data_IF_936332871670
#
_entry.id   IF_936332871670
#
_cell.length_a   1.000
_cell.length_b   1.000
_cell.length_c   1.000
_cell.angle_alpha   90.00
_cell.angle_beta   90.00
_cell.angle_gamma   90.00
#
_symmetry.space_group_name_H-M   'P 1'
#
loop_
_entity.id
_entity.type
_entity.pdbx_description
1 polymer ?
#
# COMPACT_ATOMS: atom_id res chain seq x y z
N UNK A 1 -4.26 5.83 22.03
CA UNK A 1 -4.06 5.16 20.54
C UNK A 1 -4.83 5.62 19.36
N UNK A 2 -5.75 5.93 20.14
CA UNK A 2 -7.15 6.40 18.78
C UNK A 2 -6.52 8.12 18.30
N UNK A 3 -5.91 8.84 18.67
CA UNK A 3 -5.20 10.26 18.27
C UNK A 3 -3.96 10.77 17.68
N UNK A 4 -3.06 9.59 17.24
CA UNK A 4 -1.59 9.86 16.95
C UNK A 4 -2.07 10.20 15.42
N UNK A 5 -3.03 9.47 14.66
CA UNK A 5 -3.54 9.60 13.35
C UNK A 5 -4.12 10.93 12.98
N UNK A 6 -5.63 10.76 14.05
CA UNK A 6 -6.33 11.93 13.64
C UNK A 6 -5.45 13.45 13.75
N UNK A 7 -4.68 13.36 15.22
CA UNK A 7 -4.12 14.92 15.09
C UNK A 7 -3.62 15.30 14.02
N UNK A 8 -2.72 14.63 13.27
CA UNK A 8 -1.82 15.09 12.44
C UNK A 8 -2.32 14.81 11.27
N UNK A 9 -3.88 14.14 10.96
CA UNK A 9 -4.36 14.20 9.74
C UNK A 9 -5.49 15.50 10.13
N UNK A 10 -6.20 16.07 10.77
CA UNK A 10 -6.74 16.73 10.83
C UNK A 10 -6.63 18.56 10.85
N UNK A 11 -5.11 18.60 10.96
CA UNK A 11 -4.94 19.77 10.86
C UNK A 11 -4.14 19.96 9.19
N UNK A 12 -5.14 21.17 8.64
CA UNK A 12 -4.54 21.47 6.64
C UNK A 12 -3.24 20.79 6.94
N UNK A 13 -2.63 19.88 5.82
CA UNK A 13 -1.63 19.62 5.50
C UNK A 13 -0.85 20.68 5.10
N UNK A 14 -0.28 21.19 5.18
CA UNK A 14 0.69 22.71 4.48
C UNK A 14 1.91 22.20 3.66
N UNK A 15 2.20 21.90 2.24
CA UNK A 15 3.50 20.86 1.84
C UNK A 15 4.31 22.45 1.77
N UNK A 16 4.33 23.90 2.23
CA UNK A 16 5.27 24.57 2.49
C UNK A 16 5.92 24.11 3.90
N UNK A 17 5.36 23.84 4.98
CA UNK A 17 6.10 23.28 6.52
C UNK A 17 6.61 21.98 6.14
N UNK A 18 6.38 20.92 5.34
CA UNK A 18 6.97 19.69 5.48
C UNK A 18 7.98 20.44 4.16
N UNK A 19 8.09 21.07 3.51
CA UNK A 19 9.71 21.55 2.56
C UNK A 19 10.30 22.20 3.26
N UNK A 20 10.00 23.27 4.32
CA UNK A 20 10.89 23.90 5.27
C UNK A 20 11.55 22.75 6.25
N UNK A 21 10.78 22.26 6.71
CA UNK A 21 11.58 21.28 7.60
C UNK A 21 12.30 20.31 6.93
N UNK A 22 12.17 19.82 6.11
CA UNK A 22 13.20 19.40 5.31
C UNK A 22 13.95 20.06 4.90
N UNK A 23 14.13 21.13 4.40
CA UNK A 23 15.20 22.08 3.83
C UNK A 23 16.24 21.85 5.43
N UNK A 24 15.59 22.84 6.53
CA UNK A 24 16.02 22.67 7.58
C UNK A 24 16.93 21.46 7.96
N UNK A 25 16.45 20.46 8.24
CA UNK A 25 17.23 19.31 7.98
C UNK A 25 18.54 19.10 7.37
N UNK A 26 17.84 18.99 6.01
CA UNK A 26 19.30 18.92 4.79
C UNK A 26 20.38 20.13 5.65
N UNK A 27 20.24 20.99 5.58
CA UNK A 27 21.33 22.30 6.47
C UNK A 27 21.96 21.84 7.56
N UNK A 28 21.03 21.60 9.13
CA UNK A 28 21.54 20.52 9.98
C UNK A 28 22.84 19.46 9.59
N UNK A 29 22.86 19.18 8.48
CA UNK A 29 23.69 18.15 8.37
C UNK A 29 22.92 16.33 7.76
N UNK A 30 21.90 16.83 7.98
CA UNK A 30 20.77 15.53 7.61
C UNK A 30 20.24 15.07 8.87
N UNK A 31 19.08 13.96 8.34
CA UNK A 31 18.08 13.27 9.92
C UNK A 31 19.13 13.28 10.48
N UNK A 32 20.15 12.22 10.54
CA UNK A 32 20.91 12.04 12.27
C UNK A 32 21.72 12.70 12.73
N UNK A 33 22.31 13.35 12.41
CA UNK A 33 22.32 14.70 13.41
C UNK A 33 21.70 14.98 14.46
N UNK A 34 20.38 14.82 14.31
CA UNK A 34 19.37 15.68 15.06
C UNK A 34 19.67 14.38 16.64
N UNK A 35 19.20 14.76 17.71
CA UNK A 35 19.63 14.10 19.47
C UNK A 35 18.56 14.39 20.09
N UNK A 36 17.42 15.40 19.49
CA UNK A 36 16.18 15.37 19.65
C UNK A 36 15.58 14.05 20.33
N UNK A 37 15.22 13.32 21.29
CA UNK A 37 14.38 12.19 21.00
C UNK A 37 13.27 11.99 20.21
N UNK A 38 12.83 10.79 19.36
CA UNK A 38 12.07 11.08 18.19
C UNK A 38 11.48 11.92 17.13
N UNK A 39 12.63 13.02 17.31
CA UNK A 39 12.68 13.82 16.04
C UNK A 39 12.63 13.76 14.56
N UNK A 40 13.45 12.77 14.26
CA UNK A 40 14.58 12.36 13.51
C UNK A 40 13.32 11.35 12.73
N UNK A 41 12.73 10.27 13.39
CA UNK A 41 11.27 9.68 13.25
C UNK A 41 10.14 10.23 13.03
N UNK A 42 10.29 11.18 13.53
CA UNK A 42 9.04 12.51 13.13
C UNK A 42 8.77 13.04 11.67
N UNK A 43 10.51 13.21 11.17
CA UNK A 43 11.03 14.33 9.92
C UNK A 43 10.76 13.01 9.17
N UNK A 44 11.53 11.87 9.58
CA UNK A 44 10.70 10.72 8.37
C UNK A 44 9.71 10.08 8.24
N UNK A 45 8.81 10.25 8.96
CA UNK A 45 7.33 10.42 8.84
C UNK A 45 6.83 11.00 7.75
N UNK A 46 7.07 12.50 7.94
CA UNK A 46 6.46 13.58 7.21
C UNK A 46 7.06 13.33 6.02
N UNK A 47 8.35 13.48 5.80
CA UNK A 47 9.15 13.36 4.68
C UNK A 47 8.07 12.12 3.76
N UNK A 48 7.80 10.93 4.53
CA UNK A 48 7.59 9.64 3.97
C UNK A 48 5.95 9.53 3.46
N UNK A 49 5.36 10.70 4.39
CA UNK A 49 3.85 11.08 3.92
C UNK A 49 3.48 11.88 2.83
N UNK A 50 4.69 12.62 2.94
CA UNK A 50 4.77 14.07 1.15
C UNK A 50 5.42 13.06 0.03
N UNK A 51 5.94 12.13 0.35
CA UNK A 51 6.53 11.55 -0.64
C UNK A 51 5.11 10.54 -1.34
N UNK A 52 4.29 10.24 -0.41
CA UNK A 52 3.05 8.96 -0.83
C UNK A 52 2.42 10.33 -1.33
N UNK A 53 1.66 11.44 -1.19
CA UNK A 53 0.91 12.60 -1.58
C UNK A 53 1.15 12.67 -3.13
N UNK A 54 2.43 12.79 -3.05
CA UNK A 54 2.85 12.63 -4.39
C UNK A 54 3.39 11.84 -5.16
N UNK A 55 3.53 10.93 -4.67
CA UNK A 55 3.95 9.42 -5.71
C UNK A 55 5.26 9.41 -5.73
N UNK A 56 6.21 10.52 -5.12
CA UNK A 56 7.66 10.24 -5.06
C UNK A 56 8.56 9.72 -4.40
N UNK A 57 9.95 9.60 -4.48
CA UNK A 57 11.06 9.30 -3.44
C UNK A 57 10.86 10.23 -2.42
N UNK A 58 11.09 9.42 -1.24
CA UNK A 58 11.36 10.00 -0.27
C UNK A 58 12.80 10.58 0.09
N UNK A 59 12.86 11.75 0.60
CA UNK A 59 14.12 12.67 0.48
C UNK A 59 15.16 11.80 1.22
N UNK A 60 14.87 10.95 2.45
CA UNK A 60 15.75 10.53 3.35
C UNK A 60 15.43 8.95 3.83
N UNK A 61 16.01 8.41 3.25
CA UNK A 61 16.12 6.87 3.69
C UNK A 61 15.81 6.45 5.13
N UNK A 62 15.33 4.97 5.61
CA UNK A 62 14.62 4.80 6.46
C UNK A 62 15.72 4.96 7.69
N UNK A 63 15.60 5.40 8.90
CA UNK A 63 16.12 5.28 10.66
C UNK A 63 16.78 4.09 10.57
N UNK A 64 15.93 3.06 10.29
CA UNK A 64 15.97 1.69 10.94
C UNK A 64 15.90 0.49 9.74
N UNK A 65 16.47 -0.31 9.93
CA UNK A 65 16.41 -1.14 8.90
C UNK A 65 15.53 -2.25 8.81
N UNK A 66 14.33 -2.40 8.07
CA UNK A 66 13.27 -2.80 8.18
C UNK A 66 13.78 -4.21 8.33
N UNK A 67 14.30 -4.92 8.15
CA UNK A 67 14.94 -6.99 8.30
C UNK A 67 15.06 -6.79 9.58
N UNK A 68 16.13 -5.94 10.33
CA UNK A 68 16.39 -5.89 11.87
C UNK A 68 15.01 -5.94 12.67
N UNK A 69 13.89 -5.50 12.53
CA UNK A 69 12.28 -5.58 13.34
C UNK A 69 11.96 -6.42 12.78
N UNK A 70 11.75 -6.65 11.58
CA UNK A 70 11.12 -8.15 11.14
C UNK A 70 11.38 -9.26 11.90
N UNK A 71 12.79 -9.66 11.40
CA UNK A 71 13.79 -10.67 12.24
C UNK A 71 12.94 -10.89 13.93
N UNK A 72 12.88 -9.54 14.45
CA UNK A 72 12.81 -9.27 15.67
C UNK A 72 11.17 -9.75 15.67
N UNK A 73 9.93 -9.63 15.17
CA UNK A 73 8.90 -9.67 14.87
C UNK A 73 8.24 -11.21 14.97
N UNK A 74 9.52 -11.87 13.26
CA UNK A 74 8.97 -13.58 13.30
C UNK A 74 9.73 -14.67 15.10
N UNK A 75 10.48 -13.90 15.91
CA UNK A 75 10.55 -14.52 17.44
C UNK A 75 9.31 -14.74 17.69
N UNK A 76 8.20 -13.88 17.74
CA UNK A 76 6.99 -13.97 18.24
C UNK A 76 6.09 -14.87 17.51
N UNK A 77 6.09 -15.32 16.10
CA UNK A 77 5.66 -16.18 15.86
C UNK A 77 5.04 -17.78 15.87
N UNK A 78 4.31 -17.66 16.48
CA UNK A 78 3.64 -19.25 16.64
C UNK A 78 3.49 -20.19 15.12
N UNK A 79 3.24 -21.21 14.97
CA UNK A 79 2.96 -21.82 14.15
C UNK A 79 1.83 -21.75 13.10
N UNK A 80 0.59 -21.21 13.75
CA UNK A 80 -0.84 -20.73 13.06
C UNK A 80 -0.60 -19.56 12.35
N UNK A 81 0.91 -18.95 12.93
CA UNK A 81 0.92 -17.47 11.78
C UNK A 81 1.48 -17.66 10.90
N UNK A 82 2.30 -18.89 10.94
CA UNK A 82 3.56 -18.98 9.61
C UNK A 82 2.74 -19.56 8.76
N UNK A 83 1.67 -20.74 9.19
CA UNK A 83 0.94 -20.95 8.34
C UNK A 83 -0.31 -20.10 7.64
N UNK A 84 -0.60 -19.19 7.97
CA UNK A 84 -1.72 -18.32 7.94
C UNK A 84 -1.00 -17.26 7.20
N UNK A 85 0.34 -16.93 6.98
CA UNK A 85 1.39 -16.19 6.19
C UNK A 85 2.91 -16.74 6.03
N UNK A 86 2.45 -17.79 5.00
CA UNK A 86 3.78 -18.40 4.67
C UNK A 86 4.85 -17.58 3.98
N UNK A 87 5.86 -17.81 3.52
CA UNK A 87 6.98 -17.04 2.85
C UNK A 87 6.63 -16.86 1.37
N UNK A 88 6.42 -16.06 0.88
CA UNK A 88 6.28 -16.17 -0.68
C UNK A 88 8.13 -15.74 -1.03
N UNK A 89 8.79 -16.48 -1.80
CA UNK A 89 10.27 -16.03 -2.78
C UNK A 89 9.88 -15.23 -3.50
N UNK A 90 8.96 -15.10 -4.53
CA UNK A 90 9.12 -14.20 -5.73
C UNK A 90 7.44 -14.14 -5.99
N UNK A 91 6.77 -12.92 -5.40
CA UNK A 91 5.30 -12.47 -5.76
C UNK A 91 5.11 -12.08 -7.44
N UNK A 92 6.23 -11.99 -7.95
CA UNK A 92 6.58 -11.47 -9.03
C UNK A 92 7.20 -11.81 -10.15
N UNK A 93 6.87 -13.24 -9.98
CA UNK A 93 7.84 -14.59 -10.77
C UNK A 93 7.39 -14.39 -12.30
N UNK A 94 6.07 -13.80 -12.91
CA UNK A 94 5.60 -13.27 -14.04
C UNK A 94 6.85 -11.91 -14.44
N UNK A 95 7.40 -11.52 -13.83
CA UNK A 95 8.90 -10.48 -14.60
C UNK A 95 9.65 -10.73 -14.52
N UNK A 96 10.46 -10.46 -15.60
CA UNK A 96 11.68 -10.27 -15.25
C UNK A 96 12.58 -10.39 -14.49
N UNK A 97 13.67 -11.03 -14.09
CA UNK A 97 14.18 -10.59 -12.41
C UNK A 97 15.18 -10.14 -12.28
N UNK A 98 15.26 -8.75 -12.34
CA UNK A 98 15.88 -7.73 -12.37
C UNK A 98 15.62 -7.16 -10.68
N UNK A 99 16.78 -6.09 -10.67
CA UNK A 99 16.87 -5.35 -9.36
C UNK A 99 15.61 -4.76 -8.51
N UNK A 100 15.03 -4.29 -9.83
CA UNK A 100 13.58 -3.61 -9.40
C UNK A 100 12.60 -4.44 -9.15
N UNK A 101 12.58 -5.26 -9.65
CA UNK A 101 11.63 -6.51 -9.26
C UNK A 101 11.61 -6.86 -8.06
N UNK A 102 12.83 -7.71 -7.68
CA UNK A 102 13.57 -8.13 -6.11
C UNK A 102 12.82 -7.10 -5.16
N UNK A 103 13.21 -5.70 -6.02
CA UNK A 103 13.10 -4.80 -4.35
C UNK A 103 11.97 -4.60 -4.18
N UNK A 104 10.95 -4.30 -5.08
CA UNK A 104 9.31 -4.51 -4.66
C UNK A 104 9.02 -6.50 -4.35
N UNK A 105 9.62 -7.26 -4.47
CA UNK A 105 9.04 -8.15 -3.55
C UNK A 105 9.79 -8.56 -2.50
N UNK A 106 10.84 -7.88 -2.18
CA UNK A 106 11.18 -7.98 -1.16
C UNK A 106 10.26 -7.18 -0.05
N UNK A 107 9.50 -5.78 -0.70
CA UNK A 107 9.01 -4.66 -0.07
C UNK A 107 7.56 -5.22 0.23
N UNK A 108 6.95 -6.27 -0.81
CA UNK A 108 5.72 -7.22 0.03
C UNK A 108 6.03 -8.42 0.30
N UNK A 109 7.18 -9.32 0.29
CA UNK A 109 7.20 -9.87 1.68
C UNK A 109 7.75 -9.67 3.02
N UNK A 110 8.49 -8.06 3.41
CA UNK A 110 7.90 -7.51 4.27
C UNK A 110 6.31 -6.76 4.60
N UNK A 111 5.88 -6.53 3.72
CA UNK A 111 4.22 -5.83 4.47
C UNK A 111 3.87 -7.41 4.58
N UNK A 112 3.74 -8.17 4.40
CA UNK A 112 2.89 -9.44 4.44
C UNK A 112 3.20 -10.05 5.95
N UNK A 113 4.94 -9.80 6.14
CA UNK A 113 5.37 -9.97 7.80
C UNK A 113 4.59 -9.30 9.09
N UNK A 114 4.97 -8.14 8.27
CA UNK A 114 4.01 -7.17 9.28
C UNK A 114 2.36 -7.05 9.33
N UNK A 115 1.85 -7.69 8.00
CA UNK A 115 0.64 -8.33 8.81
C UNK A 115 0.29 -8.85 9.57
N UNK A 116 1.00 -10.31 9.40
CA UNK A 116 1.31 -11.62 10.54
C UNK A 116 1.50 -10.97 11.66
N UNK A 117 2.60 -10.11 12.31
CA UNK A 117 2.98 -9.35 13.08
C UNK A 117 1.27 -8.66 13.90
N UNK A 118 0.76 -8.18 12.74
CA UNK A 118 -0.33 -7.29 13.30
C UNK A 118 -1.20 -8.12 13.82
N UNK A 119 -1.69 -9.14 12.91
CA UNK A 119 -2.56 -10.32 13.53
C UNK A 119 -2.48 -10.91 14.66
N UNK A 120 -0.81 -11.07 14.93
CA UNK A 120 -0.99 -11.26 16.38
C UNK A 120 -1.48 -10.41 17.73
N UNK A 121 -0.32 -9.32 17.36
CA UNK A 121 -1.06 -8.22 18.18
C UNK A 121 -2.02 -8.05 18.56
N UNK A 122 -2.96 -8.39 17.64
CA UNK A 122 -5.05 -7.79 17.88
C UNK A 122 -5.33 -8.97 18.54
N UNK A 123 -4.55 -10.65 18.30
CA UNK A 123 -5.17 -11.78 18.30
C UNK A 123 -4.52 -12.31 19.73
N UNK A 124 -3.85 -11.70 20.33
CA UNK A 124 -2.76 -11.91 21.33
C UNK A 124 -1.86 -10.51 21.88
N UNK A 125 -2.62 -9.61 22.76
CA UNK A 125 -1.72 -8.04 22.91
C UNK A 125 -1.16 -8.98 24.26
N UNK A 126 -0.75 -10.10 24.84
CA UNK A 126 0.41 -10.34 25.50
C UNK A 126 1.20 -10.78 25.10
N UNK A 127 1.50 -11.31 23.80
CA UNK A 127 2.93 -11.58 22.93
C UNK A 127 3.84 -10.32 23.41
N UNK A 128 3.10 -9.05 23.95
CA UNK A 128 4.68 -8.22 24.34
C UNK A 128 5.03 -7.36 23.12
N UNK A 129 4.83 -7.48 21.89
CA UNK A 129 5.38 -6.53 20.46
C UNK A 129 4.92 -5.14 20.65
N UNK A 130 6.14 -4.43 20.60
CA UNK A 130 5.91 -3.01 20.87
C UNK A 130 5.18 -2.21 19.41
N UNK A 131 4.38 -1.91 19.78
CA UNK A 131 3.59 -0.90 18.92
C UNK A 131 4.27 -0.02 17.93
N UNK A 132 5.04 0.67 18.97
CA UNK A 132 5.95 1.84 18.44
C UNK A 132 6.96 1.69 17.61
N UNK A 133 7.37 0.99 17.77
CA UNK A 133 8.26 -0.40 17.02
C UNK A 133 7.38 -0.96 15.68
N UNK A 134 7.13 -1.68 16.03
CA UNK A 134 5.45 -2.09 14.55
C UNK A 134 5.28 -0.83 13.67
N UNK A 135 4.90 0.36 14.42
CA UNK A 135 4.36 1.74 13.52
C UNK A 135 5.51 2.10 12.80
N UNK A 136 6.71 2.36 13.64
CA UNK A 136 7.95 2.83 12.75
C UNK A 136 8.67 1.57 11.78
N UNK A 137 8.38 0.09 11.74
CA UNK A 137 8.65 0.06 10.88
C UNK A 137 7.85 -0.04 9.65
N UNK A 138 6.61 -0.17 10.18
CA UNK A 138 5.55 0.17 8.84
C UNK A 138 6.00 1.41 8.10
N UNK A 139 6.14 2.44 8.72
CA UNK A 139 6.90 3.39 8.33
C UNK A 139 8.07 3.14 6.99
N UNK A 140 9.14 2.61 7.96
CA UNK A 140 10.39 2.12 7.04
C UNK A 140 9.93 1.43 5.69
N UNK A 141 8.93 0.34 5.55
CA UNK A 141 8.38 -0.17 4.33
C UNK A 141 7.75 0.51 3.35
N UNK A 142 7.02 1.24 3.81
CA UNK A 142 6.16 2.71 3.06
C UNK A 142 7.69 3.32 2.37
N UNK A 143 8.12 3.90 2.99
CA UNK A 143 9.87 4.54 2.64
C UNK A 143 10.44 3.94 1.50
N UNK A 144 10.05 2.47 1.67
CA UNK A 144 11.05 1.74 0.92
C UNK A 144 10.12 0.79 -0.58
N UNK A 145 8.94 1.02 -0.27
CA UNK A 145 8.21 0.92 -1.24
C UNK A 145 7.68 1.91 -1.96
N UNK A 146 8.22 3.13 -1.35
CA UNK A 146 8.06 4.75 -2.57
C UNK A 146 9.68 4.78 -2.90
N UNK A 147 10.27 3.96 -2.75
CA UNK A 147 11.85 3.81 -3.00
C UNK A 147 12.39 3.32 -4.58
N UNK A 148 11.38 1.77 -4.65
CA UNK A 148 11.65 1.11 -5.83
C UNK A 148 11.44 1.95 -6.95
N UNK A 149 13.15 1.40 -7.65
CA UNK A 149 12.75 2.75 -8.74
C UNK A 149 12.01 2.00 -10.06
N UNK A 150 11.91 2.69 -11.41
CA UNK A 150 11.00 2.15 -12.07
C UNK A 150 11.96 1.22 -13.06
N UNK A 151 11.14 0.21 -13.65
CA UNK A 151 12.26 -0.71 -14.56
C UNK A 151 11.67 0.13 -16.03
N UNK A 152 11.11 0.69 -16.68
CA UNK A 152 10.01 0.82 -17.85
C UNK A 152 9.75 -0.66 -18.37
N UNK A 153 9.38 -0.77 -17.58
CA UNK A 153 8.59 -2.31 -18.10
C UNK A 153 6.91 -1.90 -17.79
N UNK A 154 5.58 -1.82 -18.17
CA UNK A 154 4.47 -1.20 -18.22
C UNK A 154 3.77 -2.25 -16.90
N UNK A 155 4.09 -3.65 -16.89
CA UNK A 155 3.27 -4.09 -15.88
C UNK A 155 4.38 -4.21 -14.53
N UNK A 156 5.11 -4.23 -14.55
CA UNK A 156 6.14 -3.54 -13.12
C UNK A 156 5.73 -2.73 -12.88
N UNK A 157 5.05 -1.28 -13.69
CA UNK A 157 4.71 0.55 -13.04
C UNK A 157 4.07 0.11 -12.56
N UNK A 158 3.08 -0.82 -13.35
CA UNK A 158 1.45 -1.12 -12.64
C UNK A 158 1.45 -2.11 -11.07
N UNK A 159 2.20 -2.82 -11.15
CA UNK A 159 2.07 -3.56 -9.77
C UNK A 159 3.16 -2.68 -8.56
N UNK A 160 4.09 -1.89 -8.93
CA UNK A 160 4.95 -0.76 -8.01
C UNK A 160 3.73 -0.02 -7.83
N UNK A 161 2.96 0.66 -8.79
CA UNK A 161 2.37 1.72 -7.96
C UNK A 161 1.31 1.12 -7.20
N UNK A 162 0.70 -0.16 -7.44
CA UNK A 162 -0.71 -0.99 -6.70
C UNK A 162 -0.06 -1.17 -5.12
N UNK A 163 1.35 -1.68 -5.71
CA UNK A 163 2.20 -2.14 -3.77
C UNK A 163 1.93 -0.75 -3.33
N UNK A 164 2.62 0.56 -3.67
CA UNK A 164 2.88 1.84 -2.83
C UNK A 164 1.60 2.35 -2.60
N UNK A 165 0.39 2.26 -3.25
CA UNK A 165 -1.05 2.49 -2.94
C UNK A 165 -1.64 1.47 -0.96
N UNK A 166 -1.01 0.60 -1.74
CA UNK A 166 -1.60 -0.55 -0.95
C UNK A 166 -1.11 -0.19 0.25
N UNK A 167 0.35 -0.14 0.17
CA UNK A 167 0.85 0.02 1.72
C UNK A 167 0.75 1.26 2.59
N UNK A 168 0.36 2.50 1.23
CA UNK A 168 0.00 4.05 2.31
C UNK A 168 -1.49 3.32 3.03
N UNK A 169 -2.07 2.85 2.24
CA UNK A 169 -3.82 2.98 3.21
C UNK A 169 -3.53 1.64 3.54
N UNK A 170 -2.36 0.60 4.42
CA UNK A 170 -2.44 -0.86 4.42
C UNK A 170 -3.51 -0.38 6.29
N UNK A 171 -3.95 -1.36 6.58
CA UNK A 171 -4.55 -1.16 8.08
C UNK A 171 -5.35 -0.26 8.00
N UNK A 172 -5.06 0.66 8.39
CA UNK A 172 -6.17 2.30 8.72
C UNK A 172 -5.81 2.87 7.32
N UNK A 173 -6.41 3.07 6.56
CA UNK A 173 -7.02 4.32 5.28
C UNK A 173 -6.66 5.28 5.69
N UNK A 174 -5.73 6.37 4.83
CA UNK A 174 -6.06 7.71 5.12
C UNK A 174 -6.95 8.48 4.77
N UNK A 175 -6.97 9.41 5.77
CA UNK A 175 -8.26 10.63 5.60
C UNK A 175 -8.03 11.40 4.41
N UNK A 176 -8.57 11.85 3.41
CA UNK A 176 -8.53 12.59 2.87
C UNK A 176 -8.17 13.64 2.60
N UNK A 177 -6.88 14.06 3.19
CA UNK A 177 -6.82 15.35 3.80
C UNK A 177 -5.34 15.84 2.62
N UNK A 178 -5.20 15.17 1.39
CA UNK A 178 -3.98 15.85 0.85
C UNK A 178 -3.99 14.95 -0.75
N UNK A 179 -3.92 15.25 -1.79
CA UNK A 179 -3.80 15.07 -3.26
C UNK A 179 -3.63 13.65 -3.21
N UNK A 180 -3.33 12.93 -1.88
CA UNK A 180 -2.97 11.58 -2.56
C UNK A 180 -3.93 10.18 -3.44
N UNK A 181 -5.16 10.55 -2.80
CA UNK A 181 -6.21 9.97 -3.51
C UNK A 181 -6.49 10.32 -5.14
N UNK A 182 -6.43 11.11 -5.50
CA UNK A 182 -6.36 11.83 -6.86
C UNK A 182 -4.98 11.44 -7.62
N UNK A 183 -3.75 11.63 -6.90
CA UNK A 183 -2.39 11.23 -7.93
C UNK A 183 -2.68 10.02 -8.06
N UNK A 184 -2.49 8.87 -7.04
CA UNK A 184 -2.94 7.88 -6.85
C UNK A 184 -3.73 6.89 -7.49
N UNK A 185 -4.94 7.12 -7.68
CA UNK A 185 -6.44 6.91 -8.62
C UNK A 185 -6.03 6.93 -10.15
N UNK A 186 -5.30 8.59 -10.65
CA UNK A 186 -4.86 8.84 -11.63
C UNK A 186 -3.98 7.99 -12.08
N UNK A 187 -2.64 7.81 -11.42
CA UNK A 187 -1.76 7.02 -11.88
C UNK A 187 -1.71 5.63 -11.74
N UNK A 188 -2.30 5.22 -11.31
CA UNK A 188 -2.97 3.98 -11.44
C UNK A 188 -4.08 3.44 -12.82
N UNK A 189 -4.86 4.32 -12.80
CA UNK A 189 -5.20 4.21 -14.11
C UNK A 189 -5.27 4.22 -15.21
N UNK A 190 -4.03 5.26 -15.68
CA UNK A 190 -2.77 5.05 -16.86
C UNK A 190 -2.16 4.40 -16.91
N UNK A 191 -1.26 3.59 -15.65
CA UNK A 191 -0.81 1.95 -16.08
C UNK A 191 -1.72 1.42 -16.17
N UNK A 192 -2.61 1.06 -16.15
CA UNK A 192 -3.50 -0.36 -16.19
C UNK A 192 -4.35 0.40 -17.50
N UNK A 193 -4.43 1.14 -18.20
CA UNK A 193 -4.38 1.48 -19.47
C UNK A 193 -3.69 1.03 -20.49
N UNK A 194 -2.62 1.45 -20.26
CA UNK A 194 -1.40 0.90 -20.68
C UNK A 194 -1.33 -0.59 -21.14
N UNK A 195 -1.49 -0.86 -19.98
CA UNK A 195 -1.39 -2.86 -19.62
C UNK A 195 -2.80 -3.13 -20.63
N UNK A 196 -3.84 -2.69 -20.23
CA UNK A 196 -4.82 -3.16 -21.22
C UNK A 196 -4.73 -2.96 -22.91
N UNK A 197 -3.94 -1.78 -22.90
CA UNK A 197 -3.83 -2.13 -24.55
C UNK A 197 -2.70 -3.16 -24.92
N UNK A 198 -2.23 -3.26 -23.94
CA UNK A 198 -1.01 -4.57 -24.56
C UNK A 198 -1.53 -5.56 -24.00
N UNK A 199 -2.68 -5.84 -23.97
CA UNK A 199 -3.72 -7.51 -23.82
C UNK A 199 -3.43 -8.24 -22.43
N UNK A 200 -2.60 -7.15 -21.19
CA UNK A 200 -2.22 -7.94 -19.58
C UNK A 200 -3.74 -8.66 -18.91
N UNK A 201 -4.67 -7.65 -19.24
CA UNK A 201 -5.96 -8.70 -19.37
C UNK A 201 -6.13 -10.47 -19.03
N UNK A 202 -5.68 -10.79 -20.21
CA UNK A 202 -5.56 -12.39 -20.53
C UNK A 202 -4.45 -12.91 -20.30
N UNK A 203 -3.13 -12.51 -20.21
CA UNK A 203 -1.82 -12.92 -19.37
C UNK A 203 -2.03 -12.83 -17.86
N UNK A 204 -2.15 -11.80 -17.56
CA UNK A 204 -2.55 -11.66 -15.93
C UNK A 204 -3.46 -10.60 -14.98
N UNK A 205 -4.52 -11.49 -15.51
CA UNK A 205 -5.69 -11.37 -14.91
C UNK A 205 -5.95 -10.99 -13.43
N UNK A 206 -5.11 -11.58 -12.58
CA UNK A 206 -5.40 -12.07 -11.40
C UNK A 206 -4.99 -10.25 -11.05
N UNK A 207 -3.60 -10.12 -11.09
CA UNK A 207 -2.93 -8.67 -10.71
C UNK A 207 -3.98 -7.32 -11.75
N UNK A 208 -4.17 -7.97 -12.77
CA UNK A 208 -4.94 -6.72 -12.50
C UNK A 208 -6.48 -6.29 -12.22
N UNK A 209 -6.95 -7.69 -11.95
CA UNK A 209 -8.25 -7.54 -10.65
C UNK A 209 -7.90 -6.98 -9.56
N UNK A 210 -6.94 -7.66 -9.15
CA UNK A 210 -6.01 -7.04 -7.67
C UNK A 210 -6.03 -5.24 -7.62
N UNK A 211 -5.30 -5.15 -9.00
CA UNK A 211 -4.75 -3.49 -9.31
C UNK A 211 -6.16 -2.78 -9.39
N UNK A 212 -7.49 -3.62 -9.55
CA UNK A 212 -8.06 -2.92 -10.41
C UNK A 212 -8.97 -2.06 -9.07
N UNK A 213 -9.63 -3.29 -8.29
CA UNK A 213 -9.92 -3.29 -7.03
C UNK A 213 -9.57 -2.33 -6.33
N UNK A 214 -8.00 -2.11 -6.39
CA UNK A 214 -7.37 -1.29 -5.50
C UNK A 214 -7.06 0.28 -5.72
N UNK A 215 -7.35 0.49 -7.23
CA UNK A 215 -6.81 1.80 -7.92
C UNK A 215 -8.85 2.42 -7.55
N UNK A 216 -9.52 1.37 -7.77
CA UNK A 216 -11.12 2.13 -7.12
C UNK A 216 -11.29 2.30 -5.89
N UNK A 217 -11.09 1.69 -5.12
CA UNK A 217 -11.07 1.82 -3.55
C UNK A 217 -10.54 3.14 -3.22
N UNK A 218 -9.33 3.49 -3.98
CA UNK A 218 -8.62 4.66 -4.07
C UNK A 218 -9.19 5.72 -4.51
N UNK A 219 -9.60 5.80 -5.23
CA UNK A 219 -10.66 6.89 -6.06
C UNK A 219 -12.01 7.42 -5.34
N UNK A 220 -11.99 7.25 -3.94
CA UNK A 220 -12.61 7.98 -3.06
C UNK A 220 -13.89 8.44 -3.71
N UNK A 221 -14.97 9.08 -4.23
CA UNK A 221 -16.21 10.13 -4.31
C UNK A 221 -14.93 10.90 -5.60
N UNK A 222 -14.47 10.43 -6.62
CA UNK A 222 -14.10 10.66 -7.72
C UNK A 222 -14.72 10.08 -9.02
N UNK A 223 -14.99 10.77 -10.13
CA UNK A 223 -15.43 10.12 -11.01
C UNK A 223 -14.70 9.08 -12.16
N UNK A 224 -13.09 9.00 -11.83
CA UNK A 224 -12.52 8.00 -12.32
C UNK A 224 -13.20 6.39 -11.79
N UNK A 225 -13.82 6.52 -10.22
CA UNK A 225 -14.06 5.35 -9.52
C UNK A 225 -15.08 4.32 -10.60
N UNK A 226 -15.97 4.96 -11.11
CA UNK A 226 -16.36 4.14 -12.42
C UNK A 226 -15.68 3.24 -13.28
N UNK A 227 -14.31 4.11 -14.07
CA UNK A 227 -13.50 3.50 -14.88
C UNK A 227 -13.11 2.20 -14.53
N UNK A 228 -12.49 2.06 -12.93
CA UNK A 228 -12.02 1.43 -12.05
C UNK A 228 -13.03 -0.13 -11.98
N UNK A 229 -14.81 0.37 -12.00
CA UNK A 229 -15.94 -0.99 -12.14
C UNK A 229 -15.89 -1.68 -13.28
N UNK A 230 -15.72 -0.41 -14.07
CA UNK A 230 -15.98 -1.29 -15.70
C UNK A 230 -14.76 -2.23 -16.23
N UNK A 231 -13.54 -1.46 -15.55
CA UNK A 231 -12.31 -2.96 -15.70
C UNK A 231 -12.33 -4.41 -15.29
N UNK A 232 -13.25 -4.42 -14.14
CA UNK A 232 -13.73 -5.43 -13.85
C UNK A 232 -14.83 -6.61 -14.60
N UNK A 233 -15.08 -5.80 -15.32
CA UNK A 233 -15.67 -6.98 -16.79
C UNK A 233 -14.64 -7.88 -17.32
N UNK A 234 -13.53 -7.68 -17.30
CA UNK A 234 -12.41 -8.33 -17.30
C UNK A 234 -11.82 -9.00 -16.44
N UNK A 235 -12.36 -9.33 -15.57
CA UNK A 235 -12.10 -10.23 -13.72
C UNK A 235 -12.10 -11.66 -14.43
N UNK A 236 -11.39 -12.51 -13.87
CA UNK A 236 -11.31 -14.20 -13.99
C UNK A 236 -12.58 -14.33 -12.81
N UNK A 237 -13.34 -13.17 -12.35
CA UNK A 237 -14.21 -13.68 -11.43
C UNK A 237 -15.46 -13.63 -11.70
N UNK A 238 -16.65 -14.05 -11.81
CA UNK A 238 -18.06 -13.30 -12.00
C UNK A 238 -18.04 -12.30 -10.88
N UNK A 239 -18.71 -10.84 -11.52
CA UNK A 239 -18.55 -9.96 -10.93
C UNK A 239 -19.81 -9.64 -10.38
N UNK A 240 -19.96 -10.55 -9.20
CA UNK A 240 -21.24 -11.22 -8.04
C UNK A 240 -20.51 -10.48 -6.99
N UNK A 241 -21.32 -9.89 -5.70
CA UNK A 241 -21.19 -9.98 -3.88
C UNK A 241 -20.68 -11.12 -4.15
N UNK A 242 -21.07 -12.46 -3.98
CA UNK A 242 -20.82 -13.09 -3.19
C UNK A 242 -19.28 -14.06 -3.55
N UNK A 243 -18.93 -13.40 -4.87
CA UNK A 243 -17.52 -13.98 -5.68
C UNK A 243 -16.43 -13.39 -4.69
N UNK A 244 -16.83 -12.23 -3.17
CA UNK A 244 -15.73 -11.43 -2.79
C UNK A 244 -14.84 -12.81 -2.07
N UNK A 245 -15.04 -13.63 -1.49
CA UNK A 245 -14.62 -14.54 -1.15
C UNK A 245 -13.49 -14.89 -1.83
N UNK A 246 -13.54 -15.51 -3.83
CA UNK A 246 -12.54 -15.59 -4.15
C UNK A 246 -11.64 -14.24 -4.63
N UNK A 247 -12.03 -13.09 -4.63
CA UNK A 247 -11.38 -11.98 -4.77
C UNK A 247 -10.57 -11.98 -3.86
N UNK A 248 -11.07 -12.58 -2.50
CA UNK A 248 -9.86 -12.16 -1.38
C UNK A 248 -8.75 -13.22 -1.52
N UNK A 249 -9.21 -14.66 -1.60
CA UNK A 249 -8.35 -15.56 -2.16
C UNK A 249 -7.07 -15.57 -3.23
N UNK A 250 -7.74 -14.52 -4.20
CA UNK A 250 -6.44 -13.88 -5.33
C UNK A 250 -5.49 -13.26 -4.14
N UNK A 251 -6.44 -12.08 -3.51
CA UNK A 251 -5.40 -11.58 -2.90
C UNK A 251 -4.05 -11.95 -2.12
N UNK A 252 -4.71 -12.80 -1.10
CA UNK A 252 -4.06 -13.33 -0.50
C UNK A 252 -2.37 -14.03 -1.33
N UNK A 253 -2.35 -14.34 -2.66
CA UNK A 253 -1.01 -14.46 -3.28
C UNK A 253 -0.14 -13.13 -3.12
N UNK A 254 -0.33 -12.14 -3.00
CA UNK A 254 -0.19 -11.04 -3.46
C UNK A 254 0.18 -10.13 -2.06
N UNK A 255 -0.73 -9.37 -1.61
CA UNK A 255 -0.63 -8.64 -0.05
C UNK A 255 -2.80 -9.01 -0.68
N UNK A 256 -2.96 -8.94 1.38
CA UNK A 256 -4.04 -9.72 1.36
C UNK A 256 -4.93 -8.09 1.70
N UNK A 257 -6.60 -8.60 1.27
CA UNK A 257 -7.54 -7.39 1.60
C UNK A 257 -7.91 -7.77 2.86
N UNK A 258 -7.11 -6.62 4.08
CA UNK A 258 -7.54 -7.54 5.35
C UNK A 258 -7.78 -5.91 6.51
N UNK A 259 -8.69 -5.88 7.34
CA UNK A 259 -8.72 -4.99 8.10
C UNK A 259 -9.77 -3.89 7.43
N UNK A 260 -9.55 -2.74 7.83
CA UNK A 260 -10.65 -1.40 7.49
C UNK A 260 -10.31 -1.04 6.09
N UNK A 261 -8.81 -1.50 5.44
CA UNK A 261 -8.94 -1.88 4.46
C UNK A 261 -9.76 -2.52 3.32
N UNK A 262 -9.37 -3.69 4.17
CA UNK A 262 -10.07 -4.38 3.51
C UNK A 262 -11.63 -4.12 3.16
N UNK A 263 -12.32 -3.86 4.27
CA UNK A 263 -13.60 -3.46 4.46
C UNK A 263 -13.85 -2.26 2.87
N UNK A 264 -13.06 -1.66 3.24
CA UNK A 264 -13.75 -0.79 2.25
C UNK A 264 -13.17 -1.44 0.56
N UNK A 265 -12.44 -1.87 0.30
CA UNK A 265 -12.17 -3.10 -0.73
C UNK A 265 -13.01 -3.37 -0.75
N UNK A 266 -13.69 -4.29 -0.09
CA UNK A 266 -15.15 -4.67 -0.46
C UNK A 266 -16.24 -4.20 -0.68
N UNK A 267 -16.62 -2.90 -0.42
CA UNK A 267 -17.22 -1.72 -0.21
C UNK A 267 -17.27 -1.06 -1.80
N UNK A 268 -16.17 -1.22 -2.32
CA UNK A 268 -16.09 -0.64 -3.82
C UNK A 268 -16.22 -2.12 -4.33
N UNK A 269 -15.97 -2.89 -4.16
CA UNK A 269 -16.25 -4.30 -5.46
C UNK A 269 -18.38 -4.53 -5.27
N UNK A 270 -18.84 -4.86 -3.89
CA UNK A 270 -20.36 -4.08 -4.16
C UNK A 270 -20.57 -3.62 -5.38
N UNK A 271 -20.27 -1.53 -4.45
CA UNK A 271 -20.38 -0.69 -5.79
C UNK A 271 -20.76 -1.38 -6.85
N UNK A 272 -19.33 -1.98 -7.90
CA UNK A 272 -19.01 -2.18 -9.39
C UNK A 272 -20.18 -3.47 -9.06
N UNK A 273 -20.03 -4.21 -8.80
CA UNK A 273 -21.20 -5.40 -8.97
C UNK A 273 -22.58 -4.67 -9.57
N UNK A 274 -22.80 -3.73 -8.28
CA UNK A 274 -24.38 -2.99 -9.02
C UNK A 274 -24.36 -1.89 -9.78
N UNK A 275 -23.25 -1.68 -10.65
CA UNK A 275 -22.72 -1.07 -11.21
C UNK A 275 -22.95 -1.02 -12.56
N UNK A 276 -22.22 -2.71 -12.84
CA UNK A 276 -21.73 -2.91 -13.81
C UNK A 276 -23.34 -4.09 -14.34
N UNK A 277 -23.66 -4.38 -13.52
CA UNK A 277 -25.20 -5.54 -13.63
C UNK A 277 -26.14 -4.62 -13.78
N UNK A 278 -26.34 -3.21 -14.04
CA UNK A 278 -28.09 -2.77 -14.06
C UNK A 278 -26.30 -1.46 -15.22
N UNK A 279 -27.60 -1.46 -15.70
CA UNK A 279 -26.73 0.48 -16.86
C UNK A 279 -26.76 1.41 -16.27
N UNK A 280 -27.04 1.78 -14.96
CA UNK A 280 -27.15 2.91 -13.74
C UNK A 280 -25.32 3.49 -13.74
N UNK A 281 -25.27 4.37 -14.84
CA UNK A 281 -24.32 4.94 -14.61
C UNK A 281 -24.07 6.12 -13.43
N UNK A 282 -23.51 6.16 -12.28
CA UNK A 282 -23.29 6.71 -11.33
C UNK A 282 -23.41 8.28 -11.49
N UNK A 283 -24.59 8.83 -10.99
CA UNK A 283 -24.77 10.33 -10.76
C UNK A 283 -24.04 11.23 -9.88
#
# INVERSE_FOLDING_TARGET
MYRDNEFYTNGGWEPAHAKALIQLTKQRGGIKTFKLHNLAELIMGIDTHDAMCNLRKPQFAPLVPTNKSLHSFRGYWDAMTIKKYPAIENVFDFLPNTKPVRALSDVVSKARALFATYDLMINNPEAGIDIVRWVLTRRAIQNEAMSVDDSGDCLFKLCRLAVQVFIAESIEPMGQLCLYHENSSRALLLAMDDCDRLGYWDLYPRVLLWTAIIGGFTSREKSNRWWFAEQLRHSPIPLEEQSWKQVQEISESLLPFRYRQGEGLEHFWKEACTWVSGNKLPG
#
